data_IF_707193027442
#
_entry.id   IF_707193027442
#
_cell.length_a   1.000
_cell.length_b   1.000
_cell.length_c   1.000
_cell.angle_alpha   90.00
_cell.angle_beta   90.00
_cell.angle_gamma   90.00
#
_symmetry.space_group_name_H-M   'P 1'
#
loop_
_entity.id
_entity.type
_entity.pdbx_description
1 polymer ?
#
# COMPACT_ATOMS: atom_id res chain seq x y z
N UNK A 1 -16.15 -35.54 -16.28
CA UNK A 1 -16.70 -34.22 -15.44
C UNK A 1 -16.81 -33.86 -14.60
N UNK A 2 -16.52 -35.03 -13.81
CA UNK A 2 -16.50 -34.56 -11.84
C UNK A 2 -15.29 -34.14 -11.45
N UNK A 3 -14.08 -34.08 -12.12
CA UNK A 3 -12.59 -33.38 -11.95
C UNK A 3 -12.71 -32.02 -11.85
N UNK A 4 -13.03 -31.04 -12.52
CA UNK A 4 -13.74 -29.61 -12.53
C UNK A 4 -14.36 -29.10 -11.41
N UNK A 5 -15.00 -29.91 -11.08
CA UNK A 5 -16.23 -29.38 -9.93
C UNK A 5 -15.06 -29.87 -8.44
N UNK A 6 -14.29 -30.50 -8.39
CA UNK A 6 -13.59 -31.13 -7.25
C UNK A 6 -11.86 -29.72 -7.62
N UNK A 7 -11.93 -29.21 -8.69
CA UNK A 7 -10.79 -28.13 -8.53
C UNK A 7 -11.16 -27.22 -8.55
N UNK A 8 -12.19 -26.79 -8.77
CA UNK A 8 -13.34 -25.38 -8.47
C UNK A 8 -13.68 -25.61 -6.87
N UNK A 9 -13.66 -26.53 -6.39
CA UNK A 9 -13.92 -27.02 -5.21
C UNK A 9 -13.03 -26.34 -3.97
N UNK A 10 -12.13 -27.05 -4.63
CA UNK A 10 -10.18 -27.02 -4.01
C UNK A 10 -9.71 -25.24 -4.04
N UNK A 11 -10.13 -25.14 -5.24
CA UNK A 11 -9.70 -23.65 -5.37
C UNK A 11 -10.57 -22.33 -5.29
N UNK A 12 -11.74 -22.53 -5.16
CA UNK A 12 -12.96 -21.89 -5.47
C UNK A 12 -13.52 -21.66 -4.31
N UNK A 13 -13.17 -20.88 -2.96
CA UNK A 13 -14.21 -20.37 -2.01
C UNK A 13 -14.14 -20.75 -0.87
N UNK A 14 -14.61 -22.22 -1.00
CA UNK A 14 -14.86 -22.87 0.45
C UNK A 14 -13.54 -23.14 1.39
N UNK A 15 -12.59 -23.34 0.91
CA UNK A 15 -11.26 -23.48 1.54
C UNK A 15 -10.77 -22.27 1.85
N UNK A 16 -10.96 -21.20 1.09
CA UNK A 16 -10.62 -19.21 1.47
C UNK A 16 -11.36 -19.20 2.57
N UNK A 17 -13.06 -20.07 2.91
CA UNK A 17 -13.81 -19.80 3.49
C UNK A 17 -13.48 -19.95 4.81
N UNK A 18 -13.20 -21.63 4.75
CA UNK A 18 -12.09 -22.16 5.75
C UNK A 18 -11.13 -21.87 6.83
N UNK A 19 -10.22 -21.53 5.93
CA UNK A 19 -9.07 -20.74 6.07
C UNK A 19 -9.64 -19.05 7.40
N UNK A 20 -10.15 -18.67 6.61
CA UNK A 20 -11.35 -17.20 7.06
C UNK A 20 -11.84 -17.54 8.60
N UNK A 21 -12.26 -18.57 8.45
CA UNK A 21 -12.88 -19.07 9.51
C UNK A 21 -11.89 -19.56 10.54
N UNK A 22 -11.00 -20.17 10.07
CA UNK A 22 -9.86 -20.79 11.38
C UNK A 22 -9.23 -19.35 11.95
N UNK A 23 -8.40 -18.65 10.87
CA UNK A 23 -8.28 -17.35 11.12
C UNK A 23 -9.05 -16.58 12.39
N UNK A 24 -10.48 -16.56 12.18
CA UNK A 24 -11.21 -16.10 12.73
C UNK A 24 -11.67 -16.22 14.06
N UNK A 25 -11.58 -17.53 14.47
CA UNK A 25 -11.53 -18.22 15.55
C UNK A 25 -10.34 -17.98 16.68
N UNK A 26 -9.46 -17.99 15.55
CA UNK A 26 -7.65 -17.64 16.75
C UNK A 26 -7.51 -16.30 17.10
N UNK A 27 -8.20 -15.41 15.95
CA UNK A 27 -7.80 -14.19 16.45
C UNK A 27 -9.31 -13.53 16.79
N UNK A 28 -10.37 -13.56 16.66
CA UNK A 28 -11.92 -12.64 16.50
C UNK A 28 -11.84 -12.30 15.54
N UNK A 29 -13.35 -11.90 15.14
CA UNK A 29 -14.08 -11.40 14.16
C UNK A 29 -13.52 -9.64 14.07
N UNK A 30 -13.64 -9.36 15.31
CA UNK A 30 -13.10 -8.04 16.21
C UNK A 30 -11.48 -7.43 15.33
N UNK A 31 -10.73 -8.47 15.62
CA UNK A 31 -9.31 -8.63 15.33
C UNK A 31 -8.74 -7.94 14.03
N UNK A 32 -9.46 -8.44 12.73
CA UNK A 32 -9.23 -8.80 11.51
C UNK A 32 -9.40 -7.17 11.14
N UNK A 33 -10.81 -6.46 11.12
CA UNK A 33 -11.09 -5.46 11.20
C UNK A 33 -10.34 -4.12 11.64
N UNK A 34 -9.72 -4.52 13.25
CA UNK A 34 -8.71 -3.64 13.66
C UNK A 34 -7.60 -3.74 13.13
N UNK A 35 -6.52 -4.97 13.00
CA UNK A 35 -5.78 -5.04 12.05
C UNK A 35 -5.55 -4.07 10.53
N UNK A 36 -6.70 -4.44 9.65
CA UNK A 36 -7.05 -3.90 8.95
C UNK A 36 -6.94 -2.17 8.35
N UNK A 37 -7.45 -1.74 9.31
CA UNK A 37 -7.77 -0.45 9.76
C UNK A 37 -6.47 0.28 10.17
N UNK A 38 -5.52 -0.15 10.95
CA UNK A 38 -4.30 0.25 11.05
C UNK A 38 -3.31 -0.33 10.40
N UNK A 39 -2.92 -1.19 9.38
CA UNK A 39 -2.53 -1.57 8.10
C UNK A 39 -2.22 -0.08 7.43
N UNK A 40 -4.10 0.03 6.91
CA UNK A 40 -4.72 1.03 5.67
C UNK A 40 -4.18 2.39 6.72
N UNK A 41 -4.50 2.94 7.31
CA UNK A 41 -3.57 4.30 8.54
C UNK A 41 -2.43 4.47 8.14
N UNK A 42 -1.57 3.29 8.63
CA UNK A 42 0.03 3.09 8.35
C UNK A 42 0.40 3.50 6.99
N UNK A 43 -0.04 2.66 5.95
CA UNK A 43 -0.17 2.94 4.47
C UNK A 43 -0.84 4.24 3.81
N UNK A 44 -1.76 4.49 4.43
CA UNK A 44 -2.09 6.23 4.17
C UNK A 44 -0.98 7.09 4.42
N UNK A 45 -0.72 6.99 5.90
CA UNK A 45 0.60 8.09 6.13
C UNK A 45 1.66 7.95 5.64
N UNK A 46 2.21 6.82 5.41
CA UNK A 46 3.50 6.24 4.37
C UNK A 46 3.42 7.02 3.16
N UNK A 47 2.52 6.88 2.66
CA UNK A 47 2.17 7.45 0.94
C UNK A 47 1.92 9.12 1.11
N UNK A 48 1.87 9.38 2.46
CA UNK A 48 1.50 10.73 2.15
C UNK A 48 3.28 11.47 2.41
N UNK A 49 3.61 10.95 3.46
CA UNK A 49 5.55 11.25 3.88
C UNK A 49 6.07 10.98 2.10
N UNK A 50 5.71 9.79 1.59
CA UNK A 50 6.44 9.82 0.22
C UNK A 50 6.28 10.79 -0.51
N UNK A 51 5.06 11.23 -0.65
CA UNK A 51 4.83 12.25 -1.49
C UNK A 51 5.20 13.82 -1.38
N UNK A 52 5.24 13.55 0.33
CA UNK A 52 5.74 15.17 0.53
C UNK A 52 7.41 15.34 0.25
N UNK A 53 7.93 14.02 0.53
CA UNK A 53 9.55 13.76 0.27
C UNK A 53 9.94 14.23 -1.24
N UNK A 54 9.06 13.70 -2.14
CA UNK A 54 9.53 13.64 -3.27
C UNK A 54 8.83 15.32 -3.86
N UNK A 55 7.95 15.93 -3.49
CA UNK A 55 7.92 17.33 -3.55
C UNK A 55 9.06 18.11 -3.29
N UNK A 56 9.65 18.02 -1.92
CA UNK A 56 10.47 18.67 -1.49
C UNK A 56 11.80 18.88 -2.29
N UNK A 57 12.16 17.43 -2.67
CA UNK A 57 13.25 17.55 -3.57
C UNK A 57 12.74 17.94 -5.39
N UNK A 58 11.62 18.07 -5.73
CA UNK A 58 11.71 18.55 -6.93
C UNK A 58 11.69 19.71 -6.38
N UNK A 59 11.59 20.45 -5.67
CA UNK A 59 11.27 21.91 -5.42
C UNK A 59 13.05 22.19 -5.03
N UNK A 60 13.81 21.56 -4.69
CA UNK A 60 15.17 21.79 -4.14
C UNK A 60 15.76 21.84 -5.65
N UNK A 61 15.22 20.85 -6.42
CA UNK A 61 15.93 20.98 -7.91
C UNK A 61 15.22 21.72 -8.46
N UNK A 62 14.19 22.63 -8.44
CA UNK A 62 13.81 23.73 -9.26
C UNK A 62 14.77 24.81 -8.48
N UNK A 63 14.76 24.89 -6.80
CA UNK A 63 15.35 26.68 -6.73
C UNK A 63 17.04 26.26 -7.11
N UNK A 64 17.52 24.82 -6.94
CA UNK A 64 19.00 25.29 -7.11
C UNK A 64 19.20 25.08 -8.40
N UNK A 65 18.50 25.02 -9.60
CA UNK A 65 18.37 25.26 -11.21
C UNK A 65 18.56 26.94 -11.49
N UNK A 66 17.33 27.14 -10.92
CA UNK A 66 16.90 28.98 -10.40
C UNK A 66 18.57 30.10 -10.30
N UNK A 67 18.86 29.06 -8.97
CA UNK A 67 20.35 30.41 -8.32
C UNK A 67 21.20 30.21 -9.15
N UNK A 68 21.42 28.95 -10.16
CA UNK A 68 22.87 28.93 -11.52
C UNK A 68 22.74 29.97 -12.60
N UNK A 69 21.52 29.90 -12.58
CA UNK A 69 21.21 31.18 -13.85
C UNK A 69 21.63 32.51 -13.45
N UNK A 70 21.48 32.80 -12.54
CA UNK A 70 21.41 34.21 -11.61
C UNK A 70 23.17 34.61 -11.61
N UNK A 71 24.04 33.84 -11.98
CA UNK A 71 25.80 34.13 -11.62
C UNK A 71 26.11 33.86 -13.59
N UNK A 72 25.34 34.10 -13.97
CA UNK A 72 26.42 34.59 -15.57
C UNK A 72 26.84 36.02 -15.40
N UNK A 73 28.12 36.62 -15.44
CA UNK A 73 28.45 38.20 -15.85
C UNK A 73 27.69 38.20 -17.04
N UNK A 74 26.99 38.97 -16.83
CA UNK A 74 26.93 39.97 -18.60
C UNK A 74 27.83 40.72 -18.55
N UNK A 75 28.95 39.92 -19.88
CA UNK A 75 29.74 40.68 -21.09
C UNK A 75 29.07 40.70 -22.13
#
# INVERSE_FOLDING_TARGET
MINSYLIAFALGGPEVIAIGAVVLLLFGAKKLPELARGIGKASGEFKKAQNEFKHSIETAEEEAIKTEEEDKPQS
#
